data_IF_631044328668
#
_entry.id   IF_631044328668
#
_cell.length_a   1.000
_cell.length_b   1.000
_cell.length_c   1.000
_cell.angle_alpha   90.00
_cell.angle_beta   90.00
_cell.angle_gamma   90.00
#
_symmetry.space_group_name_H-M   'P 1'
#
loop_
_entity.id
_entity.type
_entity.pdbx_description
1 polymer ?
#
# COMPACT_ATOMS: atom_id res chain seq x y z
N UNK A 1 -3.02 -19.16 4.59
CA UNK A 1 -3.33 -18.06 4.01
C UNK A 1 -2.48 -16.81 4.71
N UNK A 2 -2.21 -16.60 3.75
CA UNK A 2 -1.75 -15.08 3.46
C UNK A 2 -1.86 -13.88 3.66
N UNK A 3 -2.32 -12.54 4.81
CA UNK A 3 -2.93 -11.55 4.61
C UNK A 3 -2.28 -10.67 3.64
N UNK A 4 -2.76 -10.12 2.72
CA UNK A 4 -1.56 -9.16 2.06
C UNK A 4 -2.24 -7.44 1.64
N UNK A 5 -1.35 -6.84 1.99
CA UNK A 5 -1.45 -5.06 1.56
C UNK A 5 -0.60 -4.46 1.20
N UNK A 6 -1.09 -4.26 -0.14
CA UNK A 6 -0.20 -3.95 -1.53
C UNK A 6 -0.43 -2.40 -2.04
N UNK A 7 -0.20 -1.41 -2.62
CA UNK A 7 -0.68 -0.48 -3.73
C UNK A 7 -0.77 -1.21 -4.77
N UNK A 8 -2.42 -0.71 -4.74
CA UNK A 8 -2.68 -1.20 -6.55
C UNK A 8 -2.17 -0.16 -7.27
N UNK A 9 -2.47 1.21 -7.00
CA UNK A 9 -1.91 2.21 -7.80
C UNK A 9 -0.69 2.68 -7.05
N UNK A 10 0.86 2.55 -7.94
CA UNK A 10 1.83 3.11 -6.98
C UNK A 10 2.57 4.43 -7.47
N UNK A 11 2.68 5.42 -6.42
CA UNK A 11 3.28 6.55 -6.81
C UNK A 11 4.12 6.88 -7.77
N UNK A 12 3.91 7.67 -8.87
CA UNK A 12 4.84 8.13 -10.11
C UNK A 12 5.54 9.18 -9.90
N UNK A 13 6.83 8.56 -10.67
CA UNK A 13 8.25 9.86 -10.27
C UNK A 13 7.66 11.22 -10.67
N UNK A 14 8.06 11.99 -9.61
CA UNK A 14 7.70 13.55 -10.12
C UNK A 14 9.34 14.20 -10.25
N UNK A 15 9.14 15.16 -11.12
CA UNK A 15 10.50 16.39 -11.51
C UNK A 15 10.02 17.16 -11.29
N UNK A 16 10.77 18.00 -11.29
CA UNK A 16 11.01 19.60 -10.37
C UNK A 16 10.63 20.54 -11.37
N UNK A 17 10.49 20.02 -12.67
CA UNK A 17 8.99 20.75 -13.60
C UNK A 17 7.84 20.81 -13.22
N UNK A 18 7.34 19.68 -12.45
CA UNK A 18 5.79 20.02 -12.17
C UNK A 18 5.36 20.35 -11.12
N UNK A 19 4.10 21.28 -11.26
CA UNK A 19 3.64 22.40 -10.49
C UNK A 19 3.12 21.41 -8.96
N UNK A 20 2.84 21.82 -8.33
CA UNK A 20 2.21 21.40 -7.28
C UNK A 20 0.98 20.52 -6.68
N UNK A 21 0.15 20.45 -7.67
CA UNK A 21 -1.54 20.16 -8.33
C UNK A 21 -0.86 18.80 -8.55
N UNK A 22 0.21 18.78 -9.45
CA UNK A 22 0.72 17.54 -10.29
C UNK A 22 1.47 16.46 -9.17
N UNK A 23 1.86 17.18 -8.02
CA UNK A 23 3.20 16.45 -7.17
C UNK A 23 2.15 16.07 -6.54
N UNK A 24 0.71 16.46 -6.06
CA UNK A 24 -0.10 15.97 -4.87
C UNK A 24 -0.68 15.01 -5.78
N UNK A 25 -0.94 15.18 -6.87
CA UNK A 25 -2.11 14.03 -7.72
C UNK A 25 -0.99 12.60 -8.02
N UNK A 26 0.53 12.65 -7.96
CA UNK A 26 1.44 11.62 -8.53
C UNK A 26 1.93 11.07 -7.09
N UNK A 27 1.73 11.80 -5.80
CA UNK A 27 2.06 11.07 -4.86
C UNK A 27 1.05 10.03 -4.37
N UNK A 28 -0.78 10.35 -4.74
CA UNK A 28 -1.37 9.70 -4.08
C UNK A 28 -1.52 8.05 -4.33
N UNK A 29 -1.58 7.39 -3.05
CA UNK A 29 -1.40 5.92 -3.51
C UNK A 29 -3.07 5.18 -2.97
N UNK A 30 -3.17 4.07 -4.09
CA UNK A 30 -4.32 4.04 -3.87
C UNK A 30 -3.93 2.01 -3.30
N UNK A 31 -4.21 1.73 -2.05
CA UNK A 31 -3.62 0.55 -1.55
C UNK A 31 -4.84 -0.78 -1.32
N UNK A 32 -4.93 -1.48 -1.82
CA UNK A 32 -5.69 -3.09 -1.51
C UNK A 32 -5.45 -4.06 -0.61
N UNK A 33 -6.63 -4.68 -0.16
CA UNK A 33 -6.08 -5.53 0.95
C UNK A 33 -7.28 -6.99 0.33
N UNK A 34 -6.07 -8.15 0.42
CA UNK A 34 -6.75 -9.25 -0.11
C UNK A 34 -6.03 -10.33 0.70
N UNK A 35 -7.00 -11.24 0.91
CA UNK A 35 -6.64 -12.62 1.44
C UNK A 35 -6.17 -13.60 0.24
N UNK A 36 -4.95 -13.98 0.44
CA UNK A 36 -4.39 -14.75 -1.08
C UNK A 36 -3.92 -16.21 0.42
N UNK A 37 -3.58 -17.48 -1.08
CA UNK A 37 -3.06 -18.32 -0.63
C UNK A 37 -1.40 -17.93 -0.77
N UNK A 38 -0.78 -19.08 0.20
CA UNK A 38 0.99 -18.94 -0.14
C UNK A 38 1.64 -19.36 -1.25
N UNK A 39 0.29 -20.06 -2.23
CA UNK A 39 0.65 -20.68 -3.51
C UNK A 39 0.72 -19.44 -4.38
N UNK A 40 0.32 -18.53 -4.45
CA UNK A 40 -0.43 -17.06 -5.06
C UNK A 40 1.39 -16.18 -4.57
N UNK A 41 1.73 -16.40 -3.58
CA UNK A 41 2.88 -15.19 -2.98
C UNK A 41 4.15 -15.60 -3.93
N UNK A 42 4.75 -14.85 -4.18
CA UNK A 42 6.41 -14.42 -4.25
C UNK A 42 6.85 -14.29 -3.02
N UNK A 43 8.05 -14.69 -2.47
CA UNK A 43 8.28 -14.30 -1.64
C UNK A 43 9.40 -13.70 -1.65
N UNK A 44 9.70 -12.80 -0.56
CA UNK A 44 10.64 -11.65 -1.05
C UNK A 44 11.53 -11.28 0.20
N UNK A 45 13.06 -11.11 0.03
CA UNK A 45 13.62 -11.07 1.18
C UNK A 45 13.69 -9.62 1.76
N UNK A 46 13.02 -8.52 1.05
CA UNK A 46 12.44 -7.01 1.80
C UNK A 46 11.83 -7.09 2.78
N UNK A 47 11.47 -6.66 3.93
CA UNK A 47 10.87 -6.63 5.00
C UNK A 47 9.88 -5.22 5.15
N UNK A 48 9.01 -4.91 5.50
CA UNK A 48 7.92 -3.59 5.47
C UNK A 48 7.51 -3.44 6.90
N UNK A 49 8.47 -2.56 7.73
CA UNK A 49 8.37 -2.05 9.01
C UNK A 49 7.06 -1.17 9.19
N UNK A 50 5.34 -1.84 8.92
CA UNK A 50 4.39 -0.77 8.95
C UNK A 50 3.82 -1.29 10.17
N UNK A 51 3.54 -0.82 10.76
CA UNK A 51 2.49 -1.12 12.14
C UNK A 51 1.56 -1.21 12.11
N UNK A 52 0.68 -2.00 11.03
CA UNK A 52 -0.81 -2.12 10.70
C UNK A 52 -1.32 -2.65 12.06
N UNK A 53 -2.48 -2.33 12.36
CA UNK A 53 -3.17 -2.99 13.21
C UNK A 53 -4.01 -4.19 13.01
N UNK A 54 -3.44 -5.18 13.89
CA UNK A 54 -3.84 -6.35 12.75
C UNK A 54 -5.15 -7.24 13.12
N UNK A 55 -5.87 -6.49 14.19
CA UNK A 55 -7.18 -6.42 14.27
C UNK A 55 -8.28 -5.92 12.89
N UNK A 56 -7.53 -4.93 12.11
CA UNK A 56 -8.18 -4.10 11.16
C UNK A 56 -7.75 -5.46 9.69
N UNK A 57 -7.01 -5.83 9.64
CA UNK A 57 -6.87 -7.00 8.83
C UNK A 57 -7.35 -8.41 9.20
N UNK A 58 -8.65 -8.22 9.77
CA UNK A 58 -9.20 -9.55 10.64
C UNK A 58 -9.63 -10.41 9.30
N UNK A 59 -9.79 -11.94 8.84
CA UNK A 59 -10.61 -12.31 7.43
C UNK A 59 -11.86 -12.30 7.71
N UNK A 60 -12.68 -11.91 9.07
CA UNK A 60 -13.70 -11.58 9.33
C UNK A 60 -14.12 -10.27 8.73
N UNK A 61 -13.07 -9.11 9.18
CA UNK A 61 -13.15 -7.47 8.92
C UNK A 61 -13.34 -7.49 7.23
N UNK A 62 -12.49 -8.29 6.70
CA UNK A 62 -12.08 -8.19 4.99
C UNK A 62 -13.25 -8.83 4.56
N UNK A 63 -14.68 -8.92 4.74
CA UNK A 63 -16.17 -9.46 4.15
C UNK A 63 -17.31 -8.44 4.47
N UNK A 64 -17.19 -7.68 5.52
CA UNK A 64 -17.65 -6.57 5.46
C UNK A 64 -17.36 -5.26 5.10
N UNK A 65 -17.89 -4.75 3.82
CA UNK A 65 -17.59 -3.86 3.28
C UNK A 65 -17.13 -2.57 3.82
N UNK A 66 -17.69 -2.13 4.69
CA UNK A 66 -17.71 -0.94 5.79
C UNK A 66 -15.99 -0.49 6.70
N UNK A 67 -15.59 -2.10 7.00
CA UNK A 67 -14.66 -2.08 8.07
C UNK A 67 -12.98 -2.32 6.85
N UNK A 68 -13.67 -3.13 5.67
CA UNK A 68 -12.36 -3.24 4.30
C UNK A 68 -12.37 -1.52 3.65
N UNK A 69 -12.99 -0.59 3.89
CA UNK A 69 -13.15 0.50 3.51
C UNK A 69 -12.35 1.58 4.47
N UNK A 70 -12.45 1.53 5.94
CA UNK A 70 -11.92 2.00 6.99
C UNK A 70 -10.66 1.25 6.80
N UNK A 71 -10.09 0.07 6.58
CA UNK A 71 -8.41 -0.54 6.31
C UNK A 71 -7.78 0.12 4.98
N UNK A 72 -8.41 0.34 4.21
CA UNK A 72 -8.16 0.74 3.18
C UNK A 72 -7.47 2.12 3.62
N UNK A 73 -8.63 3.19 3.88
CA UNK A 73 -8.24 4.43 4.21
C UNK A 73 -6.78 4.95 4.95
N UNK A 74 -7.20 4.08 6.14
CA UNK A 74 -5.78 3.95 7.20
C UNK A 74 -4.72 3.93 6.38
N UNK A 75 -4.45 2.31 5.87
CA UNK A 75 -3.24 2.28 5.09
C UNK A 75 -2.77 3.13 3.91
N UNK A 76 -3.80 3.86 3.50
CA UNK A 76 -3.36 4.77 2.34
C UNK A 76 -2.95 5.87 3.06
N UNK A 77 -3.00 6.41 4.40
CA UNK A 77 -2.32 7.50 4.93
C UNK A 77 -0.91 7.00 5.37
N UNK A 78 -1.22 6.00 5.98
CA UNK A 78 0.52 5.26 6.41
C UNK A 78 1.58 4.82 5.22
N UNK A 79 0.65 4.91 4.40
CA UNK A 79 1.48 4.35 2.99
C UNK A 79 2.13 6.25 2.08
N UNK A 80 1.21 7.23 2.09
CA UNK A 80 1.54 8.36 1.44
C UNK A 80 2.46 8.43 2.39
N UNK A 81 2.28 8.90 4.10
CA UNK A 81 3.53 8.93 5.06
C UNK A 81 5.13 8.17 4.56
N UNK A 82 5.17 6.95 4.37
CA UNK A 82 6.20 6.45 4.60
C UNK A 82 6.98 6.37 2.77
N UNK A 83 6.23 7.06 2.08
CA UNK A 83 6.79 7.11 0.79
C UNK A 83 7.34 8.61 0.61
N UNK A 84 6.91 9.48 1.48
CA UNK A 84 7.39 11.13 1.98
C UNK A 84 8.62 10.83 2.89
N UNK A 85 8.54 10.03 3.93
CA UNK A 85 9.62 9.98 4.28
C UNK A 85 11.04 9.14 3.69
N UNK A 86 10.25 8.61 2.27
CA UNK A 86 11.43 7.85 1.52
C UNK A 86 12.49 6.49 2.13
N UNK A 87 11.49 6.39 2.67
CA UNK A 87 11.55 4.44 3.74
C UNK A 87 11.10 3.43 2.91
N UNK A 88 11.83 2.41 2.35
CA UNK A 88 11.21 1.07 1.63
C UNK A 88 11.23 1.36 0.25
N UNK A 89 12.07 2.25 -0.30
CA UNK A 89 11.56 2.70 -1.96
C UNK A 89 11.41 1.14 -2.72
N UNK A 90 12.12 0.50 -2.46
CA UNK A 90 11.69 -0.92 -3.53
C UNK A 90 10.58 -1.37 -3.40
N UNK A 91 9.66 -0.71 -2.50
CA UNK A 91 8.01 -1.48 -2.27
C UNK A 91 6.99 -0.27 -3.48
N UNK A 92 7.40 0.65 -3.14
CA UNK A 92 6.72 1.68 -3.94
C UNK A 92 7.10 2.28 -5.30
N UNK A 93 8.19 1.17 -6.10
CA UNK A 93 8.39 1.23 -7.61
C UNK A 93 7.77 0.38 -7.97
N UNK A 94 7.07 0.13 -8.98
CA UNK A 94 6.40 -0.69 -9.35
C UNK A 94 7.30 -1.34 -10.42
N UNK A 95 7.08 -2.52 -10.14
CA UNK A 95 7.63 -3.74 -11.12
C UNK A 95 7.37 -3.88 -12.47
N UNK A 96 8.22 -3.96 -12.69
CA UNK A 96 8.09 -4.51 -14.65
C UNK A 96 8.51 -5.38 -15.07
N UNK A 97 7.16 -5.87 -15.71
CA UNK A 97 7.38 -7.45 -16.32
C UNK A 97 7.00 -7.22 -17.83
#
# INVERSE_FOLDING_TARGET
>A
MGKIMRPGKYPRKVTTRMGKKQHESRNKVKPFVKVLSYTHLLPTRYTLDVNFEKAAVNKESLKELGKKTRACIEAKARFEERYKTGKNKWFFIKLRF
#
